data_IF_663988560484
#
_entry.id   IF_663988560484
#
_cell.length_a   1.000
_cell.length_b   1.000
_cell.length_c   1.000
_cell.angle_alpha   90.00
_cell.angle_beta   90.00
_cell.angle_gamma   90.00
#
_symmetry.space_group_name_H-M   'P 1'
#
loop_
_entity.id
_entity.type
_entity.pdbx_description
1 polymer ?
#
# COMPACT_ATOMS: atom_id res chain seq x y z
N UNK A 1 28.49 22.49 -13.61
CA UNK A 1 27.85 21.06 -13.08
C UNK A 1 28.00 20.44 -14.32
N UNK A 2 28.63 19.15 -14.13
CA UNK A 2 28.84 18.29 -14.85
C UNK A 2 27.44 17.73 -15.59
N UNK A 3 27.27 17.80 -16.43
CA UNK A 3 25.95 16.59 -17.16
C UNK A 3 25.53 15.50 -15.94
N UNK A 4 26.97 14.48 -15.73
CA UNK A 4 27.47 13.52 -15.35
C UNK A 4 26.26 13.28 -13.86
N UNK A 5 26.65 14.99 -13.32
CA UNK A 5 26.72 15.33 -11.72
C UNK A 5 24.68 15.30 -11.49
N UNK A 6 24.33 15.75 -12.66
CA UNK A 6 22.78 15.97 -12.75
C UNK A 6 22.28 14.98 -13.06
N UNK A 7 22.61 13.90 -13.94
CA UNK A 7 22.69 12.60 -14.19
C UNK A 7 22.08 11.81 -12.88
N UNK A 8 23.15 11.23 -12.39
CA UNK A 8 23.40 10.77 -10.80
C UNK A 8 22.60 11.52 -9.86
N UNK A 9 21.94 12.49 -9.91
CA UNK A 9 21.17 13.27 -8.91
C UNK A 9 20.03 12.93 -8.85
N UNK A 10 19.32 13.33 -10.48
CA UNK A 10 17.98 12.72 -10.72
C UNK A 10 17.72 11.44 -10.51
N UNK A 11 18.89 10.61 -10.92
CA UNK A 11 18.69 8.86 -10.41
C UNK A 11 18.36 8.85 -8.79
N UNK A 12 19.07 9.38 -8.39
CA UNK A 12 18.91 9.59 -6.92
C UNK A 12 17.88 9.57 -6.17
N UNK A 13 17.15 11.03 -6.50
CA UNK A 13 16.07 11.37 -6.17
C UNK A 13 14.82 10.71 -6.41
N UNK A 14 14.70 10.20 -8.13
CA UNK A 14 13.95 9.14 -8.38
C UNK A 14 13.50 7.76 -7.65
N UNK A 15 14.78 7.39 -7.18
CA UNK A 15 15.21 6.22 -6.45
C UNK A 15 14.25 6.16 -4.77
N UNK A 16 15.07 7.41 -4.88
CA UNK A 16 14.27 8.12 -2.63
C UNK A 16 12.76 7.91 -3.14
N UNK A 17 12.09 8.71 -4.08
CA UNK A 17 10.38 9.02 -4.00
C UNK A 17 10.18 7.61 -4.38
N UNK A 18 10.25 6.22 -5.45
CA UNK A 18 10.44 5.19 -5.55
C UNK A 18 10.03 4.36 -3.67
N UNK A 19 11.29 4.42 -3.02
CA UNK A 19 11.00 3.91 -1.82
C UNK A 19 10.04 4.20 -0.82
N UNK A 20 9.94 5.74 -1.04
CA UNK A 20 8.85 6.49 0.03
C UNK A 20 7.31 6.02 -0.55
N UNK A 21 7.33 5.43 -2.07
CA UNK A 21 6.17 5.80 -2.45
C UNK A 21 5.63 3.69 -2.14
N UNK A 22 6.60 3.14 -2.07
CA UNK A 22 6.75 1.44 -1.85
C UNK A 22 6.33 1.26 -0.51
N UNK A 23 7.13 1.92 0.51
CA UNK A 23 7.08 2.32 2.18
C UNK A 23 5.00 2.54 2.57
N UNK A 24 4.82 3.85 1.69
CA UNK A 24 3.26 4.08 1.49
C UNK A 24 2.09 3.35 1.36
N UNK A 25 2.69 2.62 -0.01
CA UNK A 25 1.39 1.53 0.20
C UNK A 25 1.72 0.69 0.71
N UNK A 26 2.89 0.06 1.53
CA UNK A 26 3.00 -1.29 2.53
C UNK A 26 2.32 -0.82 3.49
N UNK A 27 2.45 0.26 4.40
CA UNK A 27 1.73 0.59 5.39
C UNK A 27 0.22 1.25 4.92
N UNK A 28 -0.43 1.45 3.86
CA UNK A 28 -1.42 1.55 3.84
C UNK A 28 -2.51 0.03 3.51
N UNK A 29 -1.53 -1.00 3.13
CA UNK A 29 -2.26 -2.47 3.09
C UNK A 29 -1.87 -3.22 4.09
N UNK A 30 -1.20 -2.65 5.34
CA UNK A 30 -1.07 -2.90 6.62
C UNK A 30 -2.44 -2.48 7.64
N UNK A 31 -2.87 -0.82 7.49
CA UNK A 31 -4.46 -0.08 7.72
C UNK A 31 -4.97 -0.88 7.43
N UNK A 32 -4.90 -1.00 5.81
CA UNK A 32 -6.67 -2.26 5.40
C UNK A 32 -6.88 -3.43 6.27
N UNK A 33 -5.55 -4.34 6.39
CA UNK A 33 -5.53 -4.83 6.95
C UNK A 33 -6.15 -5.31 8.24
N UNK A 34 -6.04 -4.42 8.96
CA UNK A 34 -5.87 -4.21 10.39
C UNK A 34 -7.00 -3.62 10.48
N UNK A 35 -8.04 -2.70 9.81
CA UNK A 35 -9.43 -2.15 10.09
C UNK A 35 -10.35 -3.30 9.72
N UNK A 36 -10.37 -4.54 8.47
CA UNK A 36 -10.52 -5.61 8.73
C UNK A 36 -10.38 -6.60 9.86
N UNK A 37 -9.58 -6.72 10.78
CA UNK A 37 -9.54 -7.53 11.13
C UNK A 37 -10.23 -7.20 12.37
N UNK A 38 -10.14 -5.53 12.83
CA UNK A 38 -11.20 -5.18 13.60
C UNK A 38 -12.78 -5.32 13.80
N UNK A 39 -13.18 -5.57 12.14
CA UNK A 39 -14.57 -5.43 11.88
C UNK A 39 -14.95 -7.51 12.38
N UNK A 40 -13.76 -8.28 12.30
CA UNK A 40 -13.97 -9.65 12.44
C UNK A 40 -13.91 -9.94 13.77
N UNK A 41 -12.99 -9.55 14.85
CA UNK A 41 -12.37 -9.47 15.51
C UNK A 41 -12.62 -8.92 16.90
N UNK A 42 -12.54 -7.88 16.82
CA UNK A 42 -13.22 -7.28 17.97
C UNK A 42 -14.62 -7.04 18.48
N UNK A 43 -14.74 -6.82 19.76
CA UNK A 43 -15.93 -7.00 20.10
C UNK A 43 -16.60 -5.25 20.42
N UNK A 44 -16.07 -4.63 20.08
CA UNK A 44 -16.52 -3.25 19.75
C UNK A 44 -16.89 -2.86 18.24
N UNK A 45 -16.62 -4.06 17.42
CA UNK A 45 -17.18 -3.84 16.19
C UNK A 45 -18.83 -4.50 16.66
N UNK A 46 -19.27 -5.10 17.13
CA UNK A 46 -20.49 -5.72 17.34
C UNK A 46 -21.41 -4.48 17.21
N UNK A 47 -21.24 -3.18 18.07
CA UNK A 47 -21.67 -2.37 17.60
C UNK A 47 -22.65 -1.85 16.36
N UNK A 48 -21.25 -2.21 15.31
CA UNK A 48 -21.77 -1.92 13.69
C UNK A 48 -22.88 -2.70 13.61
N UNK A 49 -24.04 -2.50 12.20
CA UNK A 49 -24.88 -3.13 11.57
C UNK A 49 -24.13 -4.50 10.72
N UNK A 50 -24.84 -5.90 10.60
CA UNK A 50 -23.96 -6.78 10.33
C UNK A 50 -23.62 -6.51 8.81
N UNK A 51 -24.54 -6.06 8.13
CA UNK A 51 -24.50 -6.35 6.77
C UNK A 51 -23.79 -4.72 6.49
N UNK A 52 -23.57 -3.57 7.37
CA UNK A 52 -22.92 -2.73 7.32
C UNK A 52 -21.27 -2.97 7.38
N UNK A 53 -20.66 -4.24 8.43
CA UNK A 53 -19.67 -4.83 9.10
C UNK A 53 -19.07 -5.57 7.34
N UNK A 54 -19.61 -6.40 6.93
CA UNK A 54 -19.77 -7.30 5.53
C UNK A 54 -19.71 -5.97 4.44
N UNK A 55 -20.17 -5.31 3.93
CA UNK A 55 -20.10 -3.73 2.77
C UNK A 55 -18.26 -3.62 3.30
N UNK A 56 -18.47 -3.09 4.41
CA UNK A 56 -16.99 -2.64 4.74
C UNK A 56 -15.60 -3.44 5.26
N UNK A 57 -16.22 -4.75 5.25
CA UNK A 57 -15.09 -6.00 5.24
C UNK A 57 -14.65 -6.10 3.35
N UNK A 58 -15.98 -6.11 2.65
CA UNK A 58 -15.11 -6.30 1.51
C UNK A 58 -15.07 -5.26 0.71
N UNK A 59 -15.11 -3.79 1.22
CA UNK A 59 -14.62 -2.96 0.45
C UNK A 59 -13.10 -2.78 0.59
N UNK A 60 -12.93 -3.10 2.10
CA UNK A 60 -11.29 -3.44 2.28
C UNK A 60 -10.55 -4.58 1.62
N UNK A 61 -11.08 -5.21 1.90
CA UNK A 61 -10.82 -6.41 0.76
C UNK A 61 -9.98 -6.36 -0.77
N UNK A 62 -11.19 -5.55 -1.61
CA UNK A 62 -10.82 -5.05 -2.96
C UNK A 62 -9.95 -4.35 -2.92
N UNK A 63 -9.60 -2.90 -1.90
CA UNK A 63 -9.04 -1.71 -1.74
C UNK A 63 -7.61 -2.43 -1.75
N UNK A 64 -7.02 -4.10 -0.49
CA UNK A 64 -6.01 -4.24 -0.33
C UNK A 64 -5.95 -5.32 -1.05
N UNK A 65 -6.54 -5.99 -2.09
CA UNK A 65 -5.90 -6.44 -3.04
C UNK A 65 -5.27 -5.99 -4.20
N UNK A 66 -6.21 -3.99 -4.59
CA UNK A 66 -5.36 -3.38 -5.50
C UNK A 66 -4.19 -3.01 -4.77
N UNK A 67 -4.31 -2.81 -3.62
CA UNK A 67 -2.45 -2.14 -3.35
C UNK A 67 -1.61 -3.19 -3.43
N UNK A 68 -1.98 -4.62 -3.04
CA UNK A 68 -1.28 -5.56 -3.21
C UNK A 68 -0.52 -5.89 -4.83
N UNK A 69 -1.96 -5.81 -5.48
CA UNK A 69 -1.34 -5.76 -7.01
C UNK A 69 0.03 -4.78 -7.35
N UNK A 70 -0.32 -3.25 -7.12
CA UNK A 70 0.32 -2.06 -7.44
C UNK A 70 1.81 -2.61 -6.51
N UNK A 71 1.88 -2.90 -5.39
CA UNK A 71 3.35 -3.70 -4.97
C UNK A 71 4.05 -4.70 -5.52
N UNK A 72 3.13 -5.54 -5.94
CA UNK A 72 3.79 -6.31 -6.88
C UNK A 72 4.48 -5.79 -8.31
N UNK A 73 3.98 -5.26 -8.51
CA UNK A 73 4.08 -4.47 -9.82
C UNK A 73 5.38 -3.38 -9.27
N UNK A 74 5.15 -2.52 -8.90
CA UNK A 74 6.62 -2.10 -8.28
C UNK A 74 7.59 -2.81 -7.94
N UNK A 75 7.49 -3.69 -7.34
CA UNK A 75 8.38 -5.18 -7.27
C UNK A 75 9.13 -5.37 -8.23
N UNK A 76 8.44 -6.14 -9.17
CA UNK A 76 9.02 -6.45 -10.26
C UNK A 76 9.62 -5.38 -11.70
N UNK A 77 9.12 -3.85 -11.42
CA UNK A 77 10.39 -2.86 -12.31
C UNK A 77 11.88 -2.99 -11.19
N UNK A 78 12.08 -3.35 -10.15
CA UNK A 78 13.32 -3.29 -10.02
C UNK A 78 13.81 -4.42 -10.37
N UNK A 79 13.48 -5.30 -10.69
CA UNK A 79 14.04 -6.47 -11.23
C UNK A 79 14.61 -6.21 -12.99
N UNK A 80 14.41 -5.15 -13.35
CA UNK A 80 14.84 -4.99 -14.67
C UNK A 80 16.35 -4.31 -14.23
N UNK A 81 17.69 -5.25 -14.84
CA UNK A 81 19.30 -4.58 -14.78
C UNK A 81 19.59 -3.78 -15.53
#
# INVERSE_FOLDING_TARGET
MSRAFIKENEDQESYLEWQKLLRDREELLRILEKKKKYLLEDPAAGTIPEEKRHEMIAKYDEEAEEVRRLLDEMLAETKIP
#
